data_IF_557326309372
#
_entry.id   IF_557326309372
#
_cell.length_a   1.000
_cell.length_b   1.000
_cell.length_c   1.000
_cell.angle_alpha   90.00
_cell.angle_beta   90.00
_cell.angle_gamma   90.00
#
_symmetry.space_group_name_H-M   'P 1'
#
loop_
_entity.id
_entity.type
_entity.pdbx_description
1 polymer ?
#
# COMPACT_ATOMS: atom_id res chain seq x y z
N UNK A 1 2.18 8.02 -13.10
CA UNK A 1 2.80 9.16 -12.99
C UNK A 1 2.26 10.63 -13.01
N UNK A 2 2.21 10.62 -14.36
CA UNK A 2 1.49 12.37 -15.23
C UNK A 2 0.05 12.35 -14.42
N UNK A 3 -0.81 11.52 -14.58
CA UNK A 3 -2.28 11.09 -14.36
C UNK A 3 -2.00 11.53 -13.02
N UNK A 4 -1.62 11.18 -12.01
CA UNK A 4 -1.28 11.66 -10.55
C UNK A 4 -1.09 13.18 -9.73
N UNK A 5 -0.25 13.35 -11.15
CA UNK A 5 -0.44 14.63 -10.83
C UNK A 5 -1.22 15.89 -11.56
N UNK A 6 -1.63 15.56 -12.34
CA UNK A 6 -3.08 15.98 -12.80
C UNK A 6 -4.42 16.21 -11.67
N UNK A 7 -4.02 15.15 -10.79
CA UNK A 7 -4.91 15.56 -9.74
C UNK A 7 -4.70 16.16 -8.54
N UNK A 8 -3.49 16.68 -8.67
CA UNK A 8 -2.50 17.46 -7.42
C UNK A 8 -2.47 16.42 -6.70
N UNK A 9 -1.74 15.15 -6.65
CA UNK A 9 -0.90 14.43 -6.26
C UNK A 9 0.68 15.16 -6.29
N UNK A 10 1.62 14.72 -5.18
CA UNK A 10 2.57 14.85 -5.32
C UNK A 10 3.36 13.37 -5.86
N UNK A 11 3.97 13.05 -7.22
CA UNK A 11 4.20 12.00 -7.69
C UNK A 11 5.47 12.38 -8.24
N UNK A 12 6.34 10.78 -7.70
CA UNK A 12 7.74 11.00 -7.96
C UNK A 12 8.12 9.43 -9.37
N UNK A 13 8.72 9.28 -9.57
CA UNK A 13 9.18 8.27 -9.83
C UNK A 13 10.26 7.56 -10.29
N UNK A 14 10.38 6.47 -9.15
CA UNK A 14 11.46 5.95 -8.86
C UNK A 14 11.18 4.40 -8.56
N UNK A 15 13.03 3.98 -7.98
CA UNK A 15 12.93 2.61 -7.64
C UNK A 15 12.25 2.51 -6.34
N UNK A 16 11.41 1.39 -5.83
CA UNK A 16 11.45 1.18 -4.19
C UNK A 16 12.35 0.82 -3.21
N UNK A 17 13.25 -0.11 -4.59
CA UNK A 17 14.28 -0.96 -3.66
C UNK A 17 15.83 0.25 -3.99
N UNK A 18 15.55 1.25 -3.90
CA UNK A 18 16.67 1.97 -4.37
C UNK A 18 16.77 2.62 -2.99
N UNK A 19 17.56 2.86 -2.63
CA UNK A 19 18.54 3.32 -1.42
C UNK A 19 18.55 4.89 -1.54
N UNK A 20 18.83 5.64 -2.67
CA UNK A 20 19.17 6.76 -3.23
C UNK A 20 17.55 7.58 -3.12
N UNK A 21 16.84 7.02 -4.41
CA UNK A 21 15.14 7.13 -3.92
C UNK A 21 14.41 7.29 -3.16
N UNK A 22 14.69 6.36 -1.97
CA UNK A 22 14.08 6.57 -0.68
C UNK A 22 14.48 7.75 0.62
N UNK A 23 15.68 7.55 0.66
CA UNK A 23 16.53 8.47 1.08
C UNK A 23 15.80 10.42 0.49
N UNK A 24 15.78 10.39 -0.44
CA UNK A 24 14.90 11.42 -1.46
C UNK A 24 13.41 11.86 -0.84
N UNK A 25 12.80 11.24 -0.20
CA UNK A 25 11.64 11.13 -0.04
C UNK A 25 11.24 11.86 1.19
N UNK A 26 10.32 12.55 1.77
CA UNK A 26 10.18 13.69 3.15
C UNK A 26 9.59 12.76 3.83
N UNK A 27 10.44 11.50 4.30
CA UNK A 27 10.11 10.70 5.29
C UNK A 27 9.83 11.40 6.95
N UNK A 28 10.64 12.47 7.16
CA UNK A 28 10.53 13.04 8.32
C UNK A 28 9.02 13.54 8.72
N UNK A 29 8.40 13.97 7.42
CA UNK A 29 7.00 14.77 7.66
C UNK A 29 6.06 13.64 7.23
N UNK A 30 6.35 12.13 6.95
CA UNK A 30 5.66 11.44 6.82
C UNK A 30 4.89 10.44 8.00
N UNK A 31 3.59 10.36 8.27
CA UNK A 31 3.09 9.44 9.26
C UNK A 31 3.47 7.55 8.92
N UNK A 32 2.96 7.55 7.67
CA UNK A 32 2.87 6.42 7.31
C UNK A 32 3.54 5.98 5.59
N UNK A 33 4.21 5.08 5.72
CA UNK A 33 4.82 4.70 4.32
C UNK A 33 3.73 3.57 4.21
N UNK A 34 3.34 3.32 2.70
CA UNK A 34 2.60 2.62 2.40
C UNK A 34 2.81 1.57 1.30
N UNK A 35 3.22 0.45 1.30
CA UNK A 35 4.30 -0.25 0.05
C UNK A 35 2.83 -1.31 -0.54
N UNK A 36 2.87 -0.84 -1.59
CA UNK A 36 1.45 -1.49 -2.30
C UNK A 36 2.38 -2.24 -3.76
N UNK A 37 3.87 -2.25 -3.86
CA UNK A 37 4.58 -3.43 -4.35
C UNK A 37 4.02 -4.80 -4.72
N UNK A 38 3.98 -4.88 -5.95
CA UNK A 38 3.44 -6.57 -6.10
C UNK A 38 4.69 -7.30 -5.69
N UNK A 39 4.67 -8.49 -5.88
CA UNK A 39 5.91 -9.44 -5.83
C UNK A 39 5.69 -10.14 -6.80
N UNK A 40 6.70 -9.66 -7.60
CA UNK A 40 6.68 -10.71 -9.01
C UNK A 40 7.65 -11.79 -8.61
N UNK A 41 7.49 -12.52 -8.86
CA UNK A 41 8.39 -13.82 -8.45
C UNK A 41 9.17 -14.03 -10.21
N UNK A 42 10.19 -13.19 -10.31
CA UNK A 42 11.62 -13.39 -11.14
C UNK A 42 12.25 -14.48 -10.75
N UNK A 43 12.81 -15.40 -10.74
CA UNK A 43 13.12 -16.41 -10.89
C UNK A 43 15.36 -16.14 -10.60
N UNK A 44 15.47 -15.09 -10.50
CA UNK A 44 16.94 -14.20 -10.26
C UNK A 44 16.78 -13.89 -9.30
N UNK A 45 15.92 -13.14 -8.44
CA UNK A 45 16.27 -12.44 -7.31
C UNK A 45 15.49 -13.05 -5.82
N UNK A 46 16.08 -13.36 -4.72
CA UNK A 46 15.51 -13.93 -4.21
C UNK A 46 14.78 -12.86 -2.81
N UNK A 47 15.53 -11.56 -3.42
CA UNK A 47 15.07 -10.64 -2.72
C UNK A 47 13.77 -9.66 -2.68
N UNK A 48 12.58 -10.05 -1.82
CA UNK A 48 11.28 -9.26 -1.92
C UNK A 48 11.32 -7.55 -1.66
N UNK A 49 11.09 -7.03 -2.76
CA UNK A 49 11.63 -5.76 -2.70
C UNK A 49 10.30 -4.94 -1.56
N UNK A 50 9.16 -5.71 -0.95
CA UNK A 50 8.60 -5.42 0.07
C UNK A 50 9.58 -5.50 1.48
N UNK A 51 10.33 -6.41 1.64
CA UNK A 51 11.36 -6.09 2.92
C UNK A 51 12.50 -5.21 2.92
N UNK A 52 12.85 -5.16 1.42
CA UNK A 52 13.77 -4.27 1.44
C UNK A 52 13.55 -2.74 1.45
N UNK A 53 11.89 -2.28 1.11
CA UNK A 53 11.53 -1.37 1.31
C UNK A 53 11.32 -0.75 3.19
N UNK A 54 10.82 -1.26 3.91
CA UNK A 54 10.93 -1.32 5.18
C UNK A 54 12.43 -1.10 5.58
N UNK A 55 13.38 -1.96 4.96
CA UNK A 55 14.94 -1.66 5.39
C UNK A 55 15.43 -0.40 5.54
N UNK A 56 15.07 -0.14 3.48
CA UNK A 56 16.02 0.87 3.04
C UNK A 56 15.39 2.55 4.08
N UNK A 57 13.38 2.49 4.41
CA UNK A 57 13.12 3.05 5.38
C UNK A 57 13.71 3.38 6.52
N UNK A 58 13.57 2.18 7.18
CA UNK A 58 14.01 2.83 8.52
C UNK A 58 15.44 3.12 8.58
N UNK A 59 16.41 2.54 7.55
CA UNK A 59 18.13 3.27 7.37
C UNK A 59 18.20 4.79 6.80
N UNK A 60 16.96 5.06 6.18
CA UNK A 60 16.76 6.30 5.65
C UNK A 60 16.23 7.42 7.07
N UNK A 61 16.39 6.70 8.44
CA UNK A 61 15.81 7.20 9.41
C UNK A 61 13.81 7.72 9.87
N UNK A 62 13.58 6.59 8.84
CA UNK A 62 12.23 6.81 9.04
C UNK A 62 11.42 6.61 10.55
N UNK A 63 10.96 7.04 11.42
CA UNK A 63 10.11 6.47 12.84
C UNK A 63 8.69 6.60 12.79
N UNK A 64 8.05 6.54 11.49
CA UNK A 64 6.79 6.59 11.63
C UNK A 64 6.06 4.71 11.25
N UNK A 65 5.14 4.98 10.86
CA UNK A 65 4.35 2.95 10.84
C UNK A 65 4.87 2.79 9.41
N UNK A 66 5.29 1.87 9.27
CA UNK A 66 4.76 1.02 7.48
C UNK A 66 3.53 -0.25 7.85
N UNK A 67 2.76 0.17 6.52
CA UNK A 67 2.12 -0.90 6.17
C UNK A 67 2.37 -1.67 5.16
N UNK A 68 2.39 -2.56 4.66
CA UNK A 68 2.60 -3.58 3.47
C UNK A 68 1.46 -4.55 2.93
N UNK A 69 1.21 -3.89 1.55
CA UNK A 69 0.53 -5.18 1.02
C UNK A 69 1.03 -6.44 0.73
N UNK A 70 -0.17 -7.54 1.33
CA UNK A 70 0.07 -8.66 0.88
C UNK A 70 -1.66 -9.42 0.56
N UNK A 71 -0.52 -10.15 -0.75
CA UNK A 71 -1.66 -11.10 -1.79
C UNK A 71 -2.02 -12.39 -1.38
N UNK A 72 -0.67 -12.97 0.01
CA UNK A 72 -1.07 -14.14 0.09
C UNK A 72 -0.74 -14.57 1.29
N UNK A 73 -1.52 -15.27 2.24
CA UNK A 73 -1.32 -15.05 3.76
C UNK A 73 -0.54 -15.57 4.45
N UNK A 74 0.67 -16.26 3.29
CA UNK A 74 1.56 -17.34 4.11
C UNK A 74 2.98 -16.07 4.38
N UNK A 75 2.59 -14.84 3.62
CA UNK A 75 3.83 -13.84 3.56
C UNK A 75 3.33 -12.44 4.82
N UNK A 76 2.40 -12.76 5.15
CA UNK A 76 1.55 -11.63 6.29
C UNK A 76 2.19 -11.76 7.61
N UNK A 77 2.85 -13.08 8.46
CA UNK A 77 4.08 -12.98 9.32
C UNK A 77 5.28 -12.74 8.88
N UNK A 78 5.98 -13.36 7.80
CA UNK A 78 7.22 -12.45 7.26
C UNK A 78 7.31 -11.21 7.24
N UNK A 79 5.94 -10.90 6.82
CA UNK A 79 6.25 -8.88 6.58
C UNK A 79 6.23 -8.25 8.35
N UNK A 80 5.63 -8.85 9.30
CA UNK A 80 5.54 -8.46 10.31
C UNK A 80 6.98 -8.69 11.04
N UNK A 81 7.61 -9.52 10.93
CA UNK A 81 8.31 -9.76 11.14
C UNK A 81 9.99 -8.97 10.10
N UNK A 82 9.51 -8.39 9.62
CA UNK A 82 10.57 -7.80 9.00
C UNK A 82 10.16 -6.53 9.26
N UNK A 83 9.26 -5.80 9.79
CA UNK A 83 9.02 -4.50 10.54
C UNK A 83 8.15 -4.31 9.98
N UNK A 84 7.28 -4.61 9.04
CA UNK A 84 6.22 -3.80 9.18
C UNK A 84 4.99 -3.35 10.38
N UNK A 85 4.56 -2.73 10.71
CA UNK A 85 3.44 -2.40 11.50
C UNK A 85 1.95 -2.74 10.97
N UNK A 86 1.50 -2.67 9.90
CA UNK A 86 0.25 -2.95 9.26
C UNK A 86 0.38 -3.76 8.10
N UNK A 87 -0.21 -5.48 8.15
CA UNK A 87 -0.50 -6.08 6.41
C UNK A 87 -1.71 -5.34 5.68
N UNK A 88 -1.65 -5.21 4.83
CA UNK A 88 -3.08 -5.13 4.44
C UNK A 88 -3.10 -6.28 3.23
N UNK A 89 -4.18 -7.40 3.33
CA UNK A 89 -5.00 -8.29 2.34
C UNK A 89 -5.60 -7.94 1.72
N UNK A 90 -5.69 -7.28 0.73
CA UNK A 90 -6.70 -6.90 -0.05
C UNK A 90 -7.82 -7.79 -0.28
N UNK A 91 -7.48 -8.72 -0.56
CA UNK A 91 -8.52 -10.00 -1.13
C UNK A 91 -9.06 -10.55 0.17
N UNK A 92 -8.34 -11.00 1.35
CA UNK A 92 -9.14 -11.18 2.72
C UNK A 92 -10.01 -10.39 2.95
N UNK A 93 -9.63 -8.83 2.76
CA UNK A 93 -9.66 -8.16 3.41
C UNK A 93 -11.78 -7.46 2.48
N UNK A 94 -11.62 -7.76 1.80
CA UNK A 94 -12.61 -7.56 0.87
C UNK A 94 -13.38 -9.39 0.96
N UNK A 95 -12.97 -10.17 1.12
CA UNK A 95 -13.88 -11.40 1.31
C UNK A 95 -14.50 -11.14 2.58
N UNK A 96 -13.82 -10.46 3.76
CA UNK A 96 -14.30 -10.16 5.47
C UNK A 96 -15.36 -8.90 5.23
N UNK A 97 -15.25 -8.46 4.73
CA UNK A 97 -16.16 -7.16 3.93
C UNK A 97 -17.41 -7.61 3.29
N UNK A 98 -17.31 -8.48 2.33
CA UNK A 98 -18.14 -9.26 1.69
C UNK A 98 -19.33 -9.91 2.56
N UNK A 99 -18.61 -11.08 3.17
CA UNK A 99 -19.51 -11.51 4.54
C UNK A 99 -20.76 -10.98 5.11
N UNK A 100 -19.60 -9.31 6.25
CA UNK A 100 -20.30 -8.61 6.89
C UNK A 100 -21.23 -7.98 5.64
N UNK A 101 -20.93 -7.93 4.47
CA UNK A 101 -22.71 -6.59 3.86
C UNK A 101 -23.94 -7.48 3.79
N UNK A 102 -22.75 -8.98 3.09
CA UNK A 102 -23.90 -10.14 2.60
C UNK A 102 -24.99 -10.70 3.68
N UNK A 103 -23.80 -11.14 5.07
CA UNK A 103 -25.14 -11.80 5.78
C UNK A 103 -25.37 -10.39 7.22
N UNK A 104 -25.77 -9.16 6.58
CA UNK A 104 -26.33 -8.42 7.79
C UNK A 104 -25.51 -8.40 8.72
N UNK A 105 -24.64 -8.44 9.15
CA UNK A 105 -23.89 -8.55 10.38
C UNK A 105 -23.21 -7.38 11.03
N UNK A 106 -23.04 -6.76 9.89
CA UNK A 106 -22.99 -5.26 10.39
C UNK A 106 -23.71 -3.93 9.68
N UNK A 107 -24.77 -3.60 10.73
CA UNK A 107 -24.78 -2.39 10.71
C UNK A 107 -23.33 -1.07 10.23
N UNK A 108 -23.33 -0.87 9.50
CA UNK A 108 -22.47 -0.13 9.04
C UNK A 108 -23.30 0.86 8.67
N UNK A 109 -23.01 1.53 9.18
CA UNK A 109 -22.97 3.34 9.02
C UNK A 109 -22.43 3.87 7.75
N UNK A 110 -23.21 3.33 6.26
CA UNK A 110 -22.05 4.25 5.56
C UNK A 110 -21.67 5.55 5.89
N UNK A 111 -20.18 5.26 5.90
CA UNK A 111 -19.59 6.36 6.00
C UNK A 111 -18.87 6.05 4.89
N UNK A 112 -20.23 6.77 3.85
CA UNK A 112 -19.78 7.53 2.65
C UNK A 112 -18.73 7.69 2.18
N UNK A 113 -18.06 6.68 1.60
CA UNK A 113 -16.68 6.56 0.86
C UNK A 113 -17.47 7.37 -0.46
N UNK A 114 -16.92 8.56 -0.68
CA UNK A 114 -17.73 9.10 -1.99
C UNK A 114 -17.18 8.33 -2.54
N UNK A 115 -18.21 7.82 -3.39
CA UNK A 115 -17.89 6.99 -4.59
C UNK A 115 -17.69 8.70 -5.52
N UNK A 116 -16.73 8.07 -6.09
CA UNK A 116 -16.24 8.86 -7.15
C UNK A 116 -17.63 8.01 -8.43
N UNK A 117 -18.28 9.10 -8.30
CA UNK A 117 -19.07 8.89 -9.90
C UNK A 117 -18.27 9.78 -10.91
N UNK A 118 -17.51 8.76 -11.67
CA UNK A 118 -17.44 9.09 -12.61
C UNK A 118 -18.73 9.50 -14.00
N UNK A 119 -19.08 10.82 -12.84
CA UNK A 119 -20.21 11.53 -13.34
C UNK A 119 -19.35 11.83 -14.67
N UNK A 120 -18.72 11.05 -15.42
CA UNK A 120 -18.07 12.09 -16.89
C UNK A 120 -18.18 10.59 -17.96
N UNK A 121 -19.73 10.65 -18.15
CA UNK A 121 -20.05 9.83 -19.49
C UNK A 121 -21.30 10.21 -19.70
N UNK A 122 -21.76 11.13 -20.32
CA UNK A 122 -22.82 12.33 -20.68
C UNK A 122 -22.51 13.22 -21.48
N UNK A 123 -20.79 12.89 -22.32
CA UNK A 123 -20.77 13.38 -23.65
C UNK A 123 -21.61 12.94 -24.47
N UNK A 124 -22.15 13.82 -25.20
CA UNK A 124 -23.60 13.54 -26.02
C UNK A 124 -22.58 13.20 -27.39
#
# INVERSE_FOLDING_TARGET
VRRWREWGLDTAFGDAADAEFIGELPLAEAEWIVGTVPTHPTGLSHEDTRTTLIQLARAAGFRGRIAIASHHPRDTEEMFGAGADLVLEPFQDAADRAVDLLCGAATVERTEIPTIRTEDKQAP
#
